data_IF_657302545871
#
_entry.id   IF_657302545871
#
_cell.length_a   1.000
_cell.length_b   1.000
_cell.length_c   1.000
_cell.angle_alpha   90.00
_cell.angle_beta   90.00
_cell.angle_gamma   90.00
#
_symmetry.space_group_name_H-M   'P 1'
#
loop_
_entity.id
_entity.type
_entity.pdbx_description
1 polymer ?
#
# COMPACT_ATOMS: atom_id res chain seq x y z
N UNK A 1 4.42 -11.37 -15.82
CA UNK A 1 5.11 -12.39 -15.51
C UNK A 1 3.82 -13.09 -14.93
N UNK A 2 2.93 -13.01 -13.90
CA UNK A 2 1.96 -13.66 -13.14
C UNK A 2 1.01 -13.73 -14.50
N UNK A 3 0.44 -12.83 -15.32
CA UNK A 3 -0.71 -12.92 -16.40
C UNK A 3 -0.22 -13.90 -17.42
N UNK A 4 0.85 -14.21 -18.01
CA UNK A 4 1.25 -15.24 -18.81
C UNK A 4 0.91 -16.60 -17.71
N UNK A 5 1.42 -16.45 -16.69
CA UNK A 5 1.38 -18.16 -16.04
C UNK A 5 -0.21 -18.29 -15.62
N UNK A 6 -1.23 -17.05 -15.42
CA UNK A 6 -2.65 -17.27 -15.73
C UNK A 6 -2.72 -17.83 -17.06
N UNK A 7 -2.57 -17.14 -17.80
CA UNK A 7 -3.36 -17.63 -19.19
C UNK A 7 -2.57 -18.85 -19.55
N UNK A 8 -1.71 -19.58 -19.87
CA UNK A 8 -1.03 -20.67 -19.82
C UNK A 8 -2.08 -21.79 -19.08
N UNK A 9 -2.22 -21.47 -17.88
CA UNK A 9 -2.84 -22.74 -17.12
C UNK A 9 -4.64 -22.36 -17.61
N UNK A 10 -5.23 -21.21 -18.26
CA UNK A 10 -6.85 -21.32 -18.56
C UNK A 10 -7.37 -20.70 -17.19
N UNK A 11 -6.71 -19.54 -16.10
CA UNK A 11 -7.41 -18.89 -15.19
C UNK A 11 -6.97 -17.60 -15.08
N UNK A 12 -7.93 -16.99 -14.22
CA UNK A 12 -7.93 -15.53 -14.38
C UNK A 12 -7.31 -14.82 -12.74
N UNK A 13 -7.52 -15.67 -11.81
CA UNK A 13 -6.90 -15.22 -10.92
C UNK A 13 -6.04 -16.36 -9.87
N UNK A 14 -5.17 -15.65 -9.21
CA UNK A 14 -4.03 -16.26 -8.34
C UNK A 14 -4.93 -17.97 -7.44
N UNK A 15 -6.51 -17.89 -7.11
CA UNK A 15 -6.55 -18.71 -6.54
C UNK A 15 -6.78 -19.89 -7.33
N UNK A 16 -7.31 -19.61 -8.79
CA UNK A 16 -7.88 -20.38 -9.90
C UNK A 16 -6.08 -21.32 -10.45
N UNK A 17 -4.90 -20.46 -10.32
CA UNK A 17 -4.00 -20.91 -10.76
C UNK A 17 -3.39 -21.87 -9.31
N UNK A 18 -3.26 -21.59 -8.41
CA UNK A 18 -3.05 -22.47 -7.18
C UNK A 18 -3.97 -23.88 -7.01
N UNK A 19 -5.28 -23.55 -7.30
CA UNK A 19 -6.25 -25.25 -7.63
C UNK A 19 -6.16 -25.69 -8.61
N UNK A 20 -5.40 -24.86 -9.49
CA UNK A 20 -5.56 -26.23 -11.12
C UNK A 20 -3.47 -26.66 -11.42
N UNK A 21 -2.80 -26.30 -10.69
CA UNK A 21 -1.63 -25.86 -10.84
C UNK A 21 -0.93 -26.72 -9.60
N UNK A 22 -1.63 -27.01 -8.91
CA UNK A 22 -0.97 -27.28 -7.31
C UNK A 22 0.36 -26.57 -6.79
N UNK A 23 0.58 -25.73 -7.34
CA UNK A 23 1.91 -25.05 -7.28
C UNK A 23 1.29 -23.61 -6.59
N UNK A 24 2.08 -23.45 -5.13
CA UNK A 24 2.25 -22.09 -4.22
C UNK A 24 2.47 -21.07 -5.05
N UNK A 25 1.81 -19.72 -5.11
CA UNK A 25 2.05 -18.48 -5.54
C UNK A 25 1.91 -17.76 -4.34
N UNK A 26 3.14 -17.00 -4.09
CA UNK A 26 3.59 -16.44 -3.05
C UNK A 26 2.26 -14.94 -3.02
N UNK A 27 2.01 -14.46 -2.38
CA UNK A 27 1.33 -13.29 -1.86
C UNK A 27 2.70 -11.82 -2.22
N UNK A 28 2.08 -10.94 -2.85
CA UNK A 28 3.37 -9.90 -2.59
C UNK A 28 2.58 -9.00 -2.06
N UNK A 29 3.31 -7.96 -0.75
CA UNK A 29 2.79 -7.20 -0.20
C UNK A 29 3.72 -5.74 -0.76
N UNK A 30 2.64 -4.73 -1.29
CA UNK A 30 3.47 -3.22 -1.44
C UNK A 30 3.21 -2.46 -0.05
N UNK A 31 4.14 -2.02 0.31
CA UNK A 31 3.83 -1.00 1.12
C UNK A 31 4.66 0.15 1.08
N UNK A 32 3.43 1.52 0.72
CA UNK A 32 4.02 2.67 0.78
C UNK A 32 3.99 3.45 2.12
N UNK A 33 4.88 3.63 2.62
CA UNK A 33 4.79 5.11 3.69
C UNK A 33 4.80 6.37 3.03
N UNK A 34 4.57 7.37 3.79
CA UNK A 34 4.37 8.58 3.41
C UNK A 34 4.19 8.76 1.76
N UNK A 35 3.52 8.14 1.18
CA UNK A 35 2.93 8.33 0.04
C UNK A 35 2.83 9.17 -0.91
N UNK A 36 2.37 10.27 -0.20
CA UNK A 36 2.14 11.61 -0.85
C UNK A 36 3.48 11.58 -1.92
N UNK A 37 4.82 11.80 -1.06
CA UNK A 37 5.36 12.51 -1.87
C UNK A 37 6.40 11.41 -3.19
N UNK A 38 5.65 10.23 -3.29
CA UNK A 38 5.70 9.66 -4.68
C UNK A 38 4.79 10.45 -5.73
N UNK A 39 4.14 11.19 -5.24
CA UNK A 39 3.11 12.34 -6.41
C UNK A 39 3.42 13.38 -6.06
N UNK A 40 4.43 13.64 -5.75
CA UNK A 40 5.06 14.88 -5.72
C UNK A 40 5.67 15.09 -7.28
N UNK A 41 4.30 15.87 -8.02
CA UNK A 41 4.83 16.62 -9.88
C UNK A 41 5.77 17.61 -9.02
N UNK A 42 6.16 18.58 -8.17
CA UNK A 42 7.25 19.02 -8.45
C UNK A 42 8.42 19.01 -8.39
N UNK A 43 8.93 18.08 -8.15
CA UNK A 43 9.95 16.95 -7.78
C UNK A 43 10.36 16.56 -9.06
N UNK A 44 9.69 15.50 -9.59
CA UNK A 44 9.89 15.15 -10.91
C UNK A 44 8.58 14.61 -11.54
N UNK A 45 7.81 15.38 -12.59
CA UNK A 45 6.27 15.10 -12.63
C UNK A 45 6.43 13.60 -13.74
N UNK A 46 7.67 13.18 -14.50
CA UNK A 46 7.37 12.00 -15.26
C UNK A 46 7.26 10.96 -13.99
N UNK A 47 8.16 10.79 -13.38
CA UNK A 47 8.38 9.83 -12.00
C UNK A 47 6.55 9.85 -11.23
N UNK A 48 6.32 11.00 -11.01
CA UNK A 48 5.23 10.87 -10.03
C UNK A 48 3.46 10.67 -11.25
N UNK A 49 4.28 10.78 -12.47
CA UNK A 49 2.83 10.08 -13.41
C UNK A 49 2.85 8.84 -13.18
N UNK A 50 4.11 8.21 -13.63
CA UNK A 50 4.20 6.75 -13.42
C UNK A 50 3.61 6.24 -12.19
N UNK A 51 4.34 6.72 -10.91
CA UNK A 51 3.85 6.16 -9.62
C UNK A 51 2.11 6.09 -9.20
N UNK A 52 1.44 7.39 -10.36
CA UNK A 52 0.27 7.68 -9.97
C UNK A 52 -0.69 6.22 -11.07
N UNK A 53 -0.23 5.98 -12.14
CA UNK A 53 -0.13 4.98 -13.00
C UNK A 53 -0.09 3.78 -12.40
N UNK A 54 0.86 3.46 -12.20
CA UNK A 54 1.38 2.05 -11.24
C UNK A 54 0.31 2.05 -10.12
N UNK A 55 0.49 2.80 -9.45
CA UNK A 55 -1.13 2.76 -8.15
C UNK A 55 -1.89 2.30 -8.45
N UNK A 56 -2.91 3.18 -9.99
CA UNK A 56 -4.03 2.97 -9.98
C UNK A 56 -4.02 1.48 -10.75
N UNK A 57 -3.55 1.42 -11.15
CA UNK A 57 -3.39 -0.31 -11.91
C UNK A 57 -2.90 -1.58 -10.66
N UNK A 58 -2.24 -1.67 -9.53
CA UNK A 58 -2.14 -2.08 -8.28
C UNK A 58 -3.55 -2.04 -7.55
N UNK A 59 -3.73 -1.13 -7.18
CA UNK A 59 -5.18 -1.21 -6.76
C UNK A 59 -6.45 -2.09 -7.90
N UNK A 60 -6.60 -1.78 -9.05
CA UNK A 60 -7.48 -1.85 -10.09
C UNK A 60 -7.60 -3.68 -10.28
N UNK A 61 -6.13 -4.10 -10.20
CA UNK A 61 -6.09 -5.52 -10.76
C UNK A 61 -5.01 -6.82 -9.89
N UNK A 62 -4.27 -5.91 -8.64
CA UNK A 62 -3.48 -6.31 -7.71
C UNK A 62 -4.09 -7.78 -6.89
N UNK A 63 -5.63 -7.69 -6.77
CA UNK A 63 -5.87 -8.36 -5.93
C UNK A 63 -6.64 -10.39 -6.75
N UNK A 64 -6.39 -10.00 -7.94
CA UNK A 64 -6.39 -11.01 -8.68
C UNK A 64 -5.24 -12.00 -8.94
N UNK A 65 -4.15 -10.89 -8.84
CA UNK A 65 -2.54 -11.32 -8.89
C UNK A 65 -2.06 -11.52 -7.62
N UNK A 66 -2.53 -11.71 -6.68
CA UNK A 66 -2.63 -11.64 -5.11
C UNK A 66 -1.32 -10.69 -4.64
N UNK A 67 -2.01 -9.39 -5.24
CA UNK A 67 -0.78 -8.43 -5.12
C UNK A 67 -1.71 -7.29 -4.05
N UNK A 68 -1.04 -7.00 -2.73
CA UNK A 68 -1.84 -6.33 -1.87
C UNK A 68 -1.00 -4.98 -1.87
N UNK A 69 -1.76 -3.96 -1.67
CA UNK A 69 -1.13 -2.50 -1.33
C UNK A 69 -1.63 -2.11 0.15
N UNK A 70 -0.22 -1.34 1.34
CA UNK A 70 -0.39 -0.86 2.09
C UNK A 70 -0.04 1.12 1.68
N UNK A 71 -0.73 1.61 1.94
CA UNK A 71 -0.67 3.11 1.97
C UNK A 71 -0.30 3.87 3.52
N UNK A 72 0.78 4.75 3.70
CA UNK A 72 0.44 5.32 4.66
C UNK A 72 0.88 6.70 4.55
N UNK A 73 0.26 7.76 5.17
CA UNK A 73 0.48 9.25 4.86
C UNK A 73 0.12 9.63 6.54
N UNK A 74 0.95 11.06 6.79
CA UNK A 74 0.75 12.44 7.72
C UNK A 74 -0.65 13.05 7.56
N UNK A 75 -0.74 13.09 6.17
CA UNK A 75 -1.65 14.10 5.61
C UNK A 75 -2.53 13.28 4.38
N UNK A 76 -3.95 13.53 4.20
CA UNK A 76 -4.72 13.18 3.43
C UNK A 76 -5.37 13.68 2.04
N UNK A 77 -4.27 14.83 2.20
CA UNK A 77 -4.02 16.09 1.42
C UNK A 77 -3.74 15.21 -0.03
N UNK A 78 -4.49 15.46 -0.95
CA UNK A 78 -4.10 14.95 -2.64
C UNK A 78 -3.42 15.87 -3.20
N UNK A 79 -2.30 15.38 -2.95
CA UNK A 79 -0.95 16.11 -3.43
C UNK A 79 -0.46 15.75 -4.81
N UNK A 80 -0.59 16.93 -5.70
CA UNK A 80 -0.29 16.64 -7.25
C UNK A 80 -1.63 17.28 -8.27
N UNK A 81 -0.87 17.66 -9.21
CA UNK A 81 -1.74 17.89 -10.39
C UNK A 81 -2.72 16.55 -10.81
N UNK A 82 -3.84 17.35 -11.33
CA UNK A 82 -4.84 16.09 -11.73
C UNK A 82 -3.92 14.80 -12.61
N UNK A 83 -3.24 14.74 -13.15
CA UNK A 83 -2.29 13.95 -13.83
C UNK A 83 -0.98 13.12 -13.20
N UNK A 84 -0.65 13.71 -12.28
CA UNK A 84 -0.21 13.07 -10.74
C UNK A 84 -0.83 12.32 -9.23
N UNK A 85 -2.43 12.12 -10.07
CA UNK A 85 -3.00 12.11 -8.60
C UNK A 85 -3.24 10.36 -8.65
N UNK A 86 -3.67 9.81 -7.54
CA UNK A 86 -4.64 8.44 -7.35
C UNK A 86 -5.89 9.20 -7.70
N UNK A 87 -6.66 8.60 -8.73
CA UNK A 87 -8.15 8.82 -8.84
C UNK A 87 -8.74 8.97 -7.77
N UNK A 88 -10.31 9.34 -7.93
CA UNK A 88 -11.00 9.64 -6.87
C UNK A 88 -11.92 8.20 -6.96
N UNK A 89 -11.92 7.28 -7.63
CA UNK A 89 -12.37 5.71 -8.26
C UNK A 89 -11.43 4.95 -7.82
N UNK A 90 -9.86 5.30 -8.14
CA UNK A 90 -8.78 4.09 -7.27
C UNK A 90 -8.95 4.20 -5.78
N UNK A 91 -9.41 5.59 -5.22
CA UNK A 91 -9.49 5.88 -3.31
C UNK A 91 -10.64 5.29 -2.92
N UNK A 92 -11.80 5.33 -3.58
CA UNK A 92 -12.70 4.31 -3.36
C UNK A 92 -12.99 3.04 -3.48
N UNK A 93 -11.98 1.72 -4.30
CA UNK A 93 -11.59 0.43 -4.63
C UNK A 93 -10.77 0.39 -3.22
N UNK A 94 -9.91 1.28 -2.66
CA UNK A 94 -8.87 1.08 -0.83
C UNK A 94 -10.44 1.23 0.22
N UNK A 95 -11.23 -0.16 0.28
CA UNK A 95 -11.77 -0.11 0.90
C UNK A 95 -11.45 -0.30 2.47
N UNK A 96 -10.57 -1.20 3.16
CA UNK A 96 -9.94 -0.77 4.23
C UNK A 96 -8.78 0.62 4.83
N UNK A 97 -9.92 1.72 5.61
CA UNK A 97 -9.10 2.37 6.00
C UNK A 97 -9.09 2.69 7.31
N UNK A 98 -8.15 3.06 7.77
CA UNK A 98 -7.51 3.32 9.21
C UNK A 98 -7.03 4.92 9.43
N UNK A 99 -7.63 5.72 10.50
CA UNK A 99 -7.24 6.76 10.80
C UNK A 99 -6.58 6.75 12.44
N UNK A 100 -5.58 7.21 12.75
CA UNK A 100 -5.25 7.67 13.94
C UNK A 100 -5.76 8.51 14.89
N UNK A 101 -4.79 10.06 13.91
CA UNK A 101 -5.50 11.10 14.73
C UNK A 101 -5.39 12.25 13.39
N UNK A 102 -6.17 12.63 13.25
CA UNK A 102 -7.09 13.46 12.10
C UNK A 102 -8.01 14.71 12.24
N UNK A 103 -7.70 15.93 11.69
CA UNK A 103 -8.83 16.23 12.12
C UNK A 103 -10.41 16.30 11.06
N UNK A 104 -11.20 17.20 11.31
CA UNK A 104 -12.49 16.78 10.77
C UNK A 104 -12.36 16.53 9.53
N UNK A 105 -11.50 17.55 8.91
CA UNK A 105 -11.76 17.89 7.39
C UNK A 105 -10.83 16.62 6.97
N UNK A 106 -9.99 16.05 7.52
CA UNK A 106 -9.19 14.91 7.12
C UNK A 106 -9.95 13.60 7.11
N UNK A 107 -10.78 13.63 8.37
CA UNK A 107 -11.78 12.36 8.85
C UNK A 107 -12.65 12.66 7.13
N UNK A 108 -13.32 13.24 6.63
CA UNK A 108 -14.18 13.84 5.78
C UNK A 108 -13.13 12.97 4.51
N UNK A 109 -11.93 13.13 4.10
CA UNK A 109 -11.57 12.56 3.10
C UNK A 109 -10.85 11.55 3.37
N UNK A 110 -11.03 11.09 4.34
CA UNK A 110 -10.17 9.43 4.68
C UNK A 110 -11.60 8.90 4.70
N UNK A 111 -13.07 8.91 5.49
CA UNK A 111 -13.86 8.03 5.16
C UNK A 111 -15.77 8.54 5.02
N UNK A 112 -15.00 9.52 4.16
CA UNK A 112 -15.92 10.24 3.07
C UNK A 112 -17.65 10.11 4.15
N UNK A 113 -18.63 10.16 3.83
CA UNK A 113 -20.13 9.93 4.87
C UNK A 113 -20.18 9.82 6.11
N UNK A 114 -18.50 8.53 6.53
CA UNK A 114 -18.77 8.39 7.70
C UNK A 114 -17.39 9.25 8.72
N UNK A 115 -17.19 9.94 7.87
CA UNK A 115 -16.20 10.93 8.55
C UNK A 115 -16.83 12.22 9.58
N UNK A 116 -17.31 12.60 9.75
CA UNK A 116 -18.20 13.29 11.24
C UNK A 116 -18.08 12.18 12.28
N UNK A 117 -19.17 11.30 12.09
CA UNK A 117 -18.65 10.02 12.80
C UNK A 117 -17.44 9.59 13.40
N UNK A 118 -16.41 9.37 12.38
CA UNK A 118 -15.55 9.10 12.69
C UNK A 118 -14.54 9.99 13.57
N UNK A 119 -14.55 11.65 13.14
CA UNK A 119 -14.26 11.96 14.18
C UNK A 119 -14.76 12.49 15.19
N UNK A 120 -15.76 12.24 15.17
CA UNK A 120 -16.79 12.03 17.07
C UNK A 120 -16.21 11.31 17.66
N UNK A 121 -16.04 9.97 17.06
CA UNK A 121 -15.51 8.88 18.08
C UNK A 121 -14.12 8.80 18.35
N UNK A 122 -13.08 10.02 17.57
CA UNK A 122 -11.64 9.80 17.67
C UNK A 122 -11.55 10.53 19.14
N UNK A 123 -12.15 10.55 19.68
CA UNK A 123 -12.19 11.59 21.59
C UNK A 123 -11.05 10.42 22.25
N UNK A 124 -10.40 10.05 22.40
CA UNK A 124 -9.68 9.19 23.72
C UNK A 124 -7.93 9.35 23.31
N UNK A 125 -7.73 8.44 24.47
CA UNK A 125 -6.04 8.66 24.65
C UNK A 125 -5.37 7.83 23.34
N UNK A 126 -4.03 8.93 23.86
CA UNK A 126 -2.99 8.65 23.16
C UNK A 126 -2.94 6.71 22.42
N UNK A 127 -2.88 6.33 20.66
CA UNK A 127 -3.21 5.03 20.40
C UNK A 127 -4.62 5.09 19.95
N UNK A 128 -5.56 5.80 19.97
CA UNK A 128 -7.13 5.53 19.53
C UNK A 128 -6.83 5.84 17.71
N UNK A 129 -7.56 4.39 17.46
CA UNK A 129 -7.57 4.57 16.01
C UNK A 129 -9.13 4.08 15.47
N UNK A 130 -9.54 5.10 14.34
CA UNK A 130 -10.48 4.51 13.97
C UNK A 130 -10.34 3.61 12.68
N UNK A 131 -10.89 2.34 12.45
CA UNK A 131 -11.29 1.98 11.49
C UNK A 131 -12.53 1.72 10.57
N UNK A 132 -12.52 1.68 9.03
CA UNK A 132 -13.72 1.19 8.47
C UNK A 132 -13.07 0.46 7.67
N UNK A 133 -13.80 -0.58 7.54
CA UNK A 133 -13.59 -1.81 6.52
C UNK A 133 -14.26 -1.64 5.07
N UNK A 134 -15.53 -1.11 4.81
CA UNK A 134 -16.39 -1.55 3.67
C UNK A 134 -16.70 0.10 3.04
N UNK A 135 -16.04 1.25 3.78
CA UNK A 135 -16.35 2.93 3.60
C UNK A 135 -17.92 3.02 3.96
N UNK A 136 -18.93 2.46 4.47
CA UNK A 136 -19.82 2.87 4.91
C UNK A 136 -20.18 3.64 6.26
N UNK A 137 -21.40 4.22 6.33
CA UNK A 137 -21.08 5.47 6.97
C UNK A 137 -21.82 4.95 8.33
N UNK A 138 -22.12 3.33 8.83
CA UNK A 138 -21.96 3.09 9.91
C UNK A 138 -21.05 2.23 10.37
N UNK A 139 -20.25 2.02 9.59
CA UNK A 139 -18.79 1.55 9.46
C UNK A 139 -17.76 1.37 10.25
N UNK A 140 -17.82 2.17 11.04
CA UNK A 140 -16.68 3.01 11.74
C UNK A 140 -16.46 2.13 13.60
N UNK A 141 -15.24 1.39 13.54
CA UNK A 141 -14.64 1.02 14.64
C UNK A 141 -14.09 1.46 15.31
N UNK A 142 -14.08 1.85 16.72
CA UNK A 142 -13.06 2.40 17.05
C UNK A 142 -12.08 1.69 18.24
N UNK A 143 -10.99 1.87 17.88
CA UNK A 143 -9.59 0.73 18.70
C UNK A 143 -8.86 1.12 19.34
N UNK A 144 -8.19 0.52 19.75
CA UNK A 144 -7.04 1.30 20.33
C UNK A 144 -5.43 0.35 19.95
N UNK A 145 -4.43 0.85 19.23
CA UNK A 145 -3.52 0.30 18.57
C UNK A 145 -2.74 -0.46 19.68
N UNK A 146 -1.74 -1.27 19.82
CA UNK A 146 -0.83 -1.84 20.11
C UNK A 146 0.30 -1.20 20.49
N UNK A 147 1.14 -0.68 21.87
CA UNK A 147 2.19 -0.27 21.82
C UNK A 147 3.15 -1.56 21.77
N UNK A 148 4.35 -0.99 20.51
CA UNK A 148 4.92 -1.89 20.85
C UNK A 148 6.78 -1.19 20.92
N UNK A 149 7.29 -1.10 22.00
CA UNK A 149 8.37 -0.72 22.19
C UNK A 149 9.81 -1.43 21.38
N UNK A 150 10.45 -0.40 21.29
CA UNK A 150 11.66 -0.65 20.35
C UNK A 150 12.52 -1.86 20.78
N UNK A 151 12.82 -2.33 22.47
CA UNK A 151 13.23 -3.75 22.61
C UNK A 151 12.11 -4.99 21.85
N UNK A 152 10.88 -4.97 22.35
CA UNK A 152 10.08 -5.79 21.51
C UNK A 152 10.19 -5.77 20.36
N UNK A 153 10.00 -4.70 19.09
CA UNK A 153 10.18 -4.75 18.03
C UNK A 153 11.43 -5.39 17.50
N UNK A 154 12.98 -5.02 18.17
CA UNK A 154 13.86 -6.08 17.76
C UNK A 154 13.89 -7.28 18.32
N UNK A 155 13.08 -7.68 18.61
CA UNK A 155 13.09 -9.17 18.93
C UNK A 155 12.28 -10.27 18.03
N UNK A 156 11.46 -9.13 17.88
CA UNK A 156 10.27 -9.91 16.52
C UNK A 156 10.97 -9.94 15.24
N UNK A 157 11.81 -9.03 14.74
CA UNK A 157 12.59 -8.41 13.78
C UNK A 157 13.72 -9.86 13.54
N UNK A 158 14.12 -10.64 14.70
CA UNK A 158 15.19 -11.24 14.62
C UNK A 158 14.51 -12.30 14.64
N UNK A 159 13.44 -12.92 15.43
CA UNK A 159 12.67 -14.04 15.17
C UNK A 159 12.48 -14.08 13.72
N UNK A 160 11.92 -12.94 13.14
CA UNK A 160 11.48 -13.50 11.63
C UNK A 160 12.69 -13.47 10.59
N UNK A 161 13.62 -12.99 11.20
CA UNK A 161 15.22 -13.16 10.34
C UNK A 161 15.18 -14.42 10.13
N UNK A 162 15.30 -15.09 11.70
CA UNK A 162 16.20 -16.62 11.84
C UNK A 162 15.21 -17.65 10.99
N UNK A 163 13.79 -17.28 10.98
CA UNK A 163 12.99 -18.02 10.54
C UNK A 163 12.78 -17.96 8.99
N UNK A 164 13.71 -16.77 8.40
CA UNK A 164 13.61 -16.51 7.11
C UNK A 164 15.00 -17.13 6.48
N UNK A 165 16.14 -17.54 7.22
CA UNK A 165 17.05 -17.60 6.94
C UNK A 165 17.30 -18.91 5.69
N UNK A 166 17.71 -18.86 4.84
CA UNK A 166 17.81 -19.20 3.62
C UNK A 166 16.44 -19.70 2.81
N UNK A 167 15.53 -18.94 3.52
CA UNK A 167 14.19 -19.15 2.22
C UNK A 167 13.85 -17.76 1.86
N UNK A 168 13.91 -17.37 0.82
CA UNK A 168 13.96 -16.67 -0.26
C UNK A 168 14.85 -15.65 -0.93
N UNK A 169 14.21 -14.82 -1.82
CA UNK A 169 15.32 -14.35 -2.78
C UNK A 169 16.35 -13.20 -1.74
N UNK A 170 17.35 -13.01 -2.20
CA UNK A 170 18.24 -11.81 -1.49
C UNK A 170 17.63 -10.38 -1.54
N UNK A 171 17.53 -9.55 -0.51
CA UNK A 171 17.18 -8.35 0.10
C UNK A 171 17.62 -7.24 -1.14
N UNK A 172 17.51 -6.90 -1.41
CA UNK A 172 17.42 -5.78 -2.15
C UNK A 172 17.41 -4.49 -1.92
N UNK A 173 18.41 -4.19 -1.40
CA UNK A 173 18.29 -1.80 -0.25
C UNK A 173 18.77 -1.22 -1.46
N UNK A 174 17.89 -0.20 -1.53
CA UNK A 174 18.27 1.38 -2.50
C UNK A 174 18.34 2.11 -1.55
N UNK A 175 19.47 2.85 -1.07
CA UNK A 175 19.32 4.32 -0.76
C UNK A 175 19.46 5.09 -1.57
N UNK A 176 18.38 6.09 -0.87
CA UNK A 176 18.00 7.16 -1.83
C UNK A 176 19.30 8.18 -2.00
N UNK A 177 20.11 7.96 -0.68
CA UNK A 177 21.60 8.86 -0.78
C UNK A 177 22.63 8.56 -2.01
N UNK A 178 22.19 7.28 -2.56
CA UNK A 178 22.97 6.85 -3.11
C UNK A 178 22.90 6.40 -4.72
N UNK A 179 22.95 7.92 -5.51
CA UNK A 179 22.92 7.55 -7.26
C UNK A 179 23.44 6.25 -7.52
N UNK A 180 21.72 5.34 -8.11
CA UNK A 180 22.69 3.92 -8.85
C UNK A 180 23.39 4.05 -9.38
N UNK A 181 24.40 3.61 -9.61
CA UNK A 181 25.61 3.23 -10.77
C UNK A 181 24.36 2.47 -11.96
N UNK A 182 24.13 2.88 -12.82
CA UNK A 182 23.93 2.21 -13.61
C UNK A 182 24.92 1.27 -14.68
N UNK A 183 24.99 -0.16 -14.44
CA UNK A 183 25.66 -0.48 -15.54
C UNK A 183 25.46 0.15 -17.02
N UNK A 184 25.84 0.88 -17.55
CA UNK A 184 25.79 1.28 -19.24
C UNK A 184 25.72 0.09 -20.11
N UNK A 185 25.79 -1.35 -19.75
CA UNK A 185 25.75 -1.62 -20.33
C UNK A 185 24.30 -2.52 -20.83
N UNK A 186 22.99 -2.13 -19.81
CA UNK A 186 21.84 -2.95 -19.74
C UNK A 186 20.79 -2.24 -21.01
N UNK A 187 20.96 -1.01 -21.52
CA UNK A 187 20.43 0.22 -22.01
C UNK A 187 21.21 -0.17 -23.57
N UNK A 188 20.49 -1.75 -24.22
CA UNK A 188 20.98 -1.58 -26.07
C UNK A 188 20.54 -0.24 -26.65
N UNK A 189 21.83 0.41 -27.64
CA UNK A 189 21.97 1.02 -28.40
C UNK A 189 21.06 1.37 -28.96
N UNK A 190 20.39 2.30 -29.44
CA UNK A 190 19.18 2.85 -30.50
C UNK A 190 19.25 1.41 -31.40
#
# INVERSE_FOLDING_TARGET
RRSVLFKESGVSDIAGYVRASGKKLPRILVIMDEFQVLFDSKSNRSVAQNCAHLTNEIVKLGRSYGIHLIMSTQTVTVVGSPDCAISSDTVGQMRIRIGLKFSQTEAGRLFGAAGDDAFARMRGAIGTAVYNKDFTECGNIVFRTAYCSGETKKKYLEAIAKAAAGKGDETKVFEGSRVPAFPQEEFGKP
#
